data_IF_223358559734
#
_entry.id   IF_223358559734
#
_cell.length_a   1.000
_cell.length_b   1.000
_cell.length_c   1.000
_cell.angle_alpha   90.00
_cell.angle_beta   90.00
_cell.angle_gamma   90.00
#
_symmetry.space_group_name_H-M   'P 1'
#
loop_
_entity.id
_entity.type
_entity.pdbx_description
1 polymer ?
#
# COMPACT_ATOMS: atom_id res chain seq x y z
N UNK A 1 -61.80 -0.47 28.96
CA UNK A 1 -61.59 -1.82 29.02
C UNK A 1 -61.50 -1.71 26.91
N UNK A 2 -60.57 -1.64 26.31
CA UNK A 2 -59.26 -2.46 26.94
C UNK A 2 -58.04 -2.09 25.88
N UNK A 3 -56.85 -1.72 26.24
CA UNK A 3 -55.84 -1.27 25.42
C UNK A 3 -55.49 -2.64 24.78
N UNK A 4 -54.84 -2.43 23.33
CA UNK A 4 -54.44 -3.63 22.79
C UNK A 4 -52.85 -3.57 23.09
N UNK A 5 -51.79 -4.17 23.47
CA UNK A 5 -50.49 -3.96 23.03
C UNK A 5 -50.15 -5.23 22.45
N UNK A 6 -48.95 -4.87 21.15
CA UNK A 6 -48.49 -5.85 20.81
C UNK A 6 -47.09 -6.73 21.85
N UNK A 7 -47.04 -8.01 21.52
CA UNK A 7 -46.10 -8.68 22.26
C UNK A 7 -44.73 -8.88 21.76
N UNK A 8 -43.49 -8.99 22.78
CA UNK A 8 -41.94 -8.95 22.32
C UNK A 8 -41.74 -10.05 21.87
N UNK A 9 -41.55 -10.73 20.67
CA UNK A 9 -40.54 -11.17 19.86
C UNK A 9 -39.35 -11.97 20.59
N UNK A 10 -38.71 -12.77 21.04
CA UNK A 10 -37.47 -13.81 21.40
C UNK A 10 -36.87 -13.70 20.75
N UNK A 11 -34.99 -13.44 21.11
CA UNK A 11 -34.01 -13.92 20.19
C UNK A 11 -32.96 -15.22 20.55
N UNK A 12 -33.66 -15.70 19.71
CA UNK A 12 -32.91 -16.96 19.47
C UNK A 12 -31.51 -16.64 19.03
N UNK A 13 -30.69 -17.23 19.97
CA UNK A 13 -28.99 -17.26 20.29
C UNK A 13 -28.58 -18.89 18.97
N UNK A 14 -28.01 -18.69 18.21
CA UNK A 14 -27.55 -20.01 17.07
C UNK A 14 -26.37 -20.32 18.13
N UNK A 15 -25.80 -21.40 18.98
CA UNK A 15 -25.53 -22.55 19.73
C UNK A 15 -23.80 -22.83 18.38
N UNK A 16 -22.64 -22.54 19.20
CA UNK A 16 -21.66 -23.01 18.24
C UNK A 16 -21.14 -25.04 19.07
N UNK A 17 -20.85 -25.32 18.13
CA UNK A 17 -20.41 -26.67 18.02
C UNK A 17 -19.05 -26.69 18.51
N UNK A 18 -18.81 -28.03 19.50
CA UNK A 18 -17.57 -28.36 20.37
C UNK A 18 -16.26 -28.40 19.91
N UNK A 19 -15.20 -27.66 20.15
CA UNK A 19 -13.84 -28.06 20.05
C UNK A 19 -13.42 -29.91 20.81
N UNK A 20 -12.75 -30.44 19.74
CA UNK A 20 -12.54 -31.80 19.95
C UNK A 20 -10.63 -31.57 19.77
N UNK A 21 -9.66 -32.09 21.17
CA UNK A 21 -8.62 -31.56 21.21
C UNK A 21 -8.63 -33.14 21.24
N UNK A 22 -7.02 -33.78 21.03
CA UNK A 22 -6.20 -34.81 21.59
C UNK A 22 -6.01 -35.51 20.24
N UNK A 23 -4.81 -35.78 19.76
CA UNK A 23 -3.17 -36.29 20.70
C UNK A 23 -2.05 -36.20 19.83
N UNK A 24 -0.94 -35.36 20.55
CA UNK A 24 0.22 -35.89 20.74
C UNK A 24 1.53 -36.47 19.56
N UNK A 25 2.00 -35.93 19.29
CA UNK A 25 3.66 -36.53 19.21
C UNK A 25 4.41 -35.37 19.15
N UNK A 26 5.67 -34.92 19.63
CA UNK A 26 7.16 -34.21 19.65
C UNK A 26 7.89 -35.03 18.38
N UNK A 27 8.73 -34.22 17.82
CA UNK A 27 9.82 -34.61 17.73
C UNK A 27 10.71 -33.09 16.44
N UNK A 28 12.32 -33.20 16.80
CA UNK A 28 12.96 -32.58 17.82
C UNK A 28 13.40 -31.47 16.47
N UNK A 29 14.22 -30.40 17.45
CA UNK A 29 14.89 -29.57 16.74
C UNK A 29 16.57 -30.25 17.00
N UNK A 30 17.25 -30.56 16.19
CA UNK A 30 18.60 -30.42 16.42
C UNK A 30 19.59 -29.00 16.04
N UNK A 31 20.29 -28.11 16.75
CA UNK A 31 20.86 -26.97 16.32
C UNK A 31 22.40 -27.80 16.22
N UNK A 32 23.15 -27.48 14.76
CA UNK A 32 24.05 -27.76 15.13
C UNK A 32 24.71 -27.30 13.44
N UNK A 33 25.10 -25.82 13.01
CA UNK A 33 25.92 -25.51 12.11
C UNK A 33 27.35 -25.32 12.30
N UNK A 34 28.30 -25.87 11.76
CA UNK A 34 28.68 -24.66 11.13
C UNK A 34 29.84 -24.51 9.35
N UNK A 35 29.23 -24.09 9.38
CA UNK A 35 30.80 -23.74 8.09
C UNK A 35 31.60 -24.41 7.46
N UNK A 36 31.88 -24.01 6.15
CA UNK A 36 33.36 -23.79 5.52
C UNK A 36 33.04 -23.23 3.90
N UNK A 37 33.93 -22.00 3.89
CA UNK A 37 34.25 -21.35 3.00
C UNK A 37 34.27 -21.86 1.47
N UNK A 38 34.51 -21.57 0.81
CA UNK A 38 35.16 -21.08 -0.65
C UNK A 38 34.64 -21.59 -2.03
N UNK A 39 34.39 -20.65 -3.50
CA UNK A 39 35.48 -19.99 -3.46
C UNK A 39 35.41 -19.39 -4.76
N UNK A 40 34.72 -18.40 -4.92
CA UNK A 40 34.63 -17.25 -6.30
C UNK A 40 35.46 -17.95 -7.23
N UNK A 41 35.15 -18.66 -8.47
CA UNK A 41 36.14 -19.19 -9.69
C UNK A 41 35.34 -19.24 -10.56
N UNK A 42 34.99 -18.22 -11.60
CA UNK A 42 34.64 -17.83 -12.75
C UNK A 42 34.85 -19.16 -13.39
N UNK A 43 33.55 -19.04 -14.44
CA UNK A 43 33.36 -20.09 -15.87
C UNK A 43 32.60 -19.53 -16.71
N UNK A 44 32.99 -18.79 -17.51
CA UNK A 44 31.81 -18.57 -18.56
C UNK A 44 31.54 -19.79 -19.53
N UNK A 45 30.21 -20.04 -19.23
CA UNK A 45 29.82 -20.32 -20.64
C UNK A 45 28.28 -19.81 -21.33
N UNK A 46 28.51 -19.44 -22.30
CA UNK A 46 26.90 -18.89 -23.25
C UNK A 46 25.79 -19.45 -22.99
N UNK A 47 24.91 -19.51 -22.67
CA UNK A 47 23.19 -20.08 -22.48
C UNK A 47 22.58 -19.04 -23.12
N UNK A 48 22.33 -19.33 -24.43
CA UNK A 48 21.13 -18.84 -25.26
C UNK A 48 19.95 -19.16 -24.46
N UNK A 49 18.86 -18.22 -24.63
CA UNK A 49 17.65 -18.96 -24.34
C UNK A 49 16.60 -19.04 -23.16
N UNK A 50 16.20 -18.17 -23.21
CA UNK A 50 15.23 -18.63 -21.62
C UNK A 50 14.37 -17.07 -21.01
N UNK A 51 13.57 -16.85 -21.66
CA UNK A 51 12.73 -15.65 -21.51
C UNK A 51 12.57 -16.74 -20.22
N UNK A 52 12.56 -16.33 -18.95
CA UNK A 52 12.15 -16.35 -17.71
C UNK A 52 10.54 -16.04 -17.56
N UNK A 53 9.80 -16.46 -18.00
CA UNK A 53 8.01 -16.23 -17.72
C UNK A 53 8.26 -15.81 -16.43
N UNK A 54 8.54 -14.54 -15.88
CA UNK A 54 9.11 -13.53 -14.72
C UNK A 54 7.12 -14.62 -14.13
N UNK A 55 6.84 -15.17 -13.23
CA UNK A 55 6.40 -15.79 -12.12
C UNK A 55 5.62 -14.47 -11.88
N UNK A 56 4.83 -13.79 -12.50
CA UNK A 56 4.17 -12.19 -12.13
C UNK A 56 3.73 -12.72 -10.44
N UNK A 57 4.48 -13.02 -9.65
CA UNK A 57 4.02 -13.23 -7.97
C UNK A 57 2.89 -11.97 -7.78
N UNK A 58 1.91 -12.53 -7.19
CA UNK A 58 0.84 -10.97 -6.54
C UNK A 58 1.72 -10.09 -5.77
N UNK A 59 1.59 -9.07 -6.35
CA UNK A 59 2.36 -7.84 -5.90
C UNK A 59 1.35 -8.10 -4.15
N UNK A 60 2.45 -7.52 -3.25
CA UNK A 60 2.45 -8.09 -1.76
C UNK A 60 1.65 -7.12 -1.09
N UNK A 61 1.68 -5.63 -2.02
CA UNK A 61 0.65 -4.53 -1.45
C UNK A 61 -0.45 -4.91 -1.79
N UNK A 62 -0.80 -5.55 -3.41
CA UNK A 62 -2.08 -5.82 -4.06
C UNK A 62 -2.85 -7.35 -2.57
N UNK A 63 -2.13 -8.26 -2.35
CA UNK A 63 -2.64 -8.88 -1.98
C UNK A 63 -3.31 -8.28 -0.67
N UNK A 64 -2.25 -7.56 0.82
CA UNK A 64 -2.82 -6.89 1.32
C UNK A 64 -4.16 -6.07 1.30
N UNK A 65 -3.94 -5.50 0.26
CA UNK A 65 -5.22 -4.22 -0.03
C UNK A 65 -6.33 -5.23 -0.40
N UNK A 66 -6.24 -6.28 -1.05
CA UNK A 66 -7.58 -7.24 -1.53
C UNK A 66 -8.00 -8.36 -0.09
N UNK A 67 -7.19 -8.28 0.58
CA UNK A 67 -7.51 -8.74 1.86
C UNK A 67 -8.14 -8.47 2.88
N UNK A 68 -8.16 -6.86 3.00
CA UNK A 68 -8.74 -5.93 3.56
C UNK A 68 -10.38 -5.51 3.26
N UNK A 69 -10.51 -4.63 4.12
CA UNK A 69 -12.37 -4.15 4.50
C UNK A 69 -12.71 -3.46 3.04
N UNK A 70 -11.47 -2.92 2.39
CA UNK A 70 -11.67 -2.16 1.06
C UNK A 70 -11.38 -2.54 -0.03
N UNK A 71 -11.09 -3.93 -0.52
CA UNK A 71 -10.91 -4.73 -1.39
C UNK A 71 -11.97 -4.35 -2.93
N UNK A 72 -12.95 -3.62 -3.04
CA UNK A 72 -13.67 -2.95 -4.33
C UNK A 72 -13.25 -2.06 -4.37
N UNK A 73 -12.92 -1.07 -3.01
CA UNK A 73 -11.94 0.20 -4.08
C UNK A 73 -11.18 0.31 -4.33
N UNK A 74 -9.98 -0.54 -3.74
CA UNK A 74 -8.96 -0.88 -4.39
C UNK A 74 -8.57 -1.25 -5.91
N UNK A 75 -9.76 -2.59 -5.78
CA UNK A 75 -10.14 -3.18 -6.97
C UNK A 75 -10.61 -1.74 -8.11
N UNK A 76 -11.80 -1.35 -7.98
CA UNK A 76 -12.03 -0.02 -8.90
C UNK A 76 -10.41 0.88 -9.11
N UNK A 77 -9.86 0.92 -8.01
CA UNK A 77 -8.74 2.17 -8.10
C UNK A 77 -7.87 1.13 -9.19
N UNK A 78 -7.48 0.08 -8.76
CA UNK A 78 -6.55 -0.60 -10.15
C UNK A 78 -6.85 -0.69 -11.89
N UNK A 79 -8.63 -0.82 -11.48
CA UNK A 79 -8.97 -1.01 -12.90
C UNK A 79 -8.92 0.27 -13.28
N UNK A 80 -9.05 1.59 -12.78
CA UNK A 80 -8.73 2.97 -13.08
C UNK A 80 -7.14 2.87 -13.65
N UNK A 81 -6.42 3.01 -13.20
CA UNK A 81 -5.06 2.71 -13.41
C UNK A 81 -4.31 2.07 -14.55
N UNK A 82 -4.90 0.68 -14.52
CA UNK A 82 -4.75 -0.22 -15.68
C UNK A 82 -5.71 0.42 -17.09
N UNK A 83 -6.89 1.32 -17.05
CA UNK A 83 -7.29 1.95 -18.46
C UNK A 83 -7.08 3.07 -18.50
N UNK A 84 -6.18 3.73 -17.35
CA UNK A 84 -5.53 4.96 -17.74
C UNK A 84 -3.92 4.83 -18.30
N UNK A 85 -2.98 3.98 -17.71
CA UNK A 85 -1.93 3.23 -18.35
C UNK A 85 -1.99 2.71 -20.21
N UNK A 86 -3.18 2.22 -20.14
CA UNK A 86 -3.50 1.63 -21.70
C UNK A 86 -3.93 3.01 -22.54
N UNK A 87 -4.32 3.78 -22.04
CA UNK A 87 -4.82 5.17 -22.68
C UNK A 87 -3.31 5.89 -22.40
N UNK A 88 -2.27 6.18 -21.45
CA UNK A 88 -1.25 7.13 -22.02
C UNK A 88 -1.80 8.43 -20.99
N UNK A 89 -2.77 8.18 -20.41
CA UNK A 89 -3.30 9.46 -19.35
C UNK A 89 -2.29 9.58 -18.19
N UNK A 90 -2.45 10.35 -17.54
CA UNK A 90 -2.17 11.33 -16.58
C UNK A 90 -3.11 10.48 -14.97
N UNK A 91 -2.68 9.30 -14.80
CA UNK A 91 -3.32 8.20 -13.64
C UNK A 91 -3.65 9.32 -12.46
N UNK A 92 -2.34 10.30 -11.82
CA UNK A 92 -3.12 10.95 -10.71
C UNK A 92 -4.05 11.82 -10.92
N UNK A 93 -4.32 12.26 -12.46
CA UNK A 93 -5.59 13.24 -12.70
C UNK A 93 -6.87 12.63 -12.87
N UNK A 94 -6.39 11.30 -13.80
CA UNK A 94 -7.62 10.29 -14.46
C UNK A 94 -8.64 9.41 -13.31
N UNK A 95 -7.39 9.01 -12.46
CA UNK A 95 -7.97 8.61 -10.63
C UNK A 95 -7.89 8.57 -9.86
N UNK A 96 -7.99 10.20 -9.70
CA UNK A 96 -7.91 11.23 -8.58
C UNK A 96 -9.83 10.48 -7.59
N UNK A 97 -10.45 10.45 -7.98
CA UNK A 97 -11.52 10.33 -7.25
C UNK A 97 -11.56 8.66 -6.97
N UNK A 98 -11.59 7.79 -7.41
CA UNK A 98 -10.55 6.13 -7.17
C UNK A 98 -9.84 6.21 -5.92
N UNK A 99 -9.12 7.07 -6.10
CA UNK A 99 -7.35 7.27 -5.37
C UNK A 99 -8.26 7.72 -3.62
N UNK A 100 -9.01 9.07 -3.89
CA UNK A 100 -9.83 9.54 -3.01
C UNK A 100 -10.56 8.45 -1.85
N UNK A 101 -11.51 8.01 -2.71
CA UNK A 101 -12.58 7.08 -2.72
C UNK A 101 -11.96 5.90 -1.73
N UNK A 102 -10.91 4.94 -2.50
CA UNK A 102 -9.99 4.13 -1.65
C UNK A 102 -9.18 4.45 -0.23
N UNK A 103 -8.62 6.06 -0.54
CA UNK A 103 -8.02 6.32 0.83
C UNK A 103 -9.36 6.93 2.17
N UNK A 104 -10.37 6.99 1.55
CA UNK A 104 -11.56 7.15 2.66
C UNK A 104 -12.34 5.66 3.11
N UNK A 105 -11.97 5.15 2.47
CA UNK A 105 -12.30 3.64 2.85
C UNK A 105 -11.00 3.57 3.80
N UNK A 106 -9.99 3.24 3.68
CA UNK A 106 -8.70 3.05 4.22
C UNK A 106 -8.66 3.99 5.94
N UNK A 107 -9.22 5.10 5.78
CA UNK A 107 -9.06 5.37 7.05
C UNK A 107 -10.33 5.09 8.03
N UNK A 108 -11.17 4.93 7.20
CA UNK A 108 -12.42 4.28 8.45
C UNK A 108 -12.28 2.90 8.79
N UNK A 109 -11.36 2.37 7.81
CA UNK A 109 -10.47 0.80 8.20
C UNK A 109 -9.02 0.96 8.60
N UNK A 110 -9.19 2.07 9.22
CA UNK A 110 -7.18 2.49 9.95
C UNK A 110 -6.95 1.40 11.00
N UNK A 111 -7.69 0.29 11.67
CA UNK A 111 -7.26 -0.48 12.17
C UNK A 111 -6.33 -1.41 11.52
N UNK A 112 -6.93 -1.95 10.40
CA UNK A 112 -6.20 -2.78 9.20
C UNK A 112 -5.32 -2.13 8.61
N UNK A 113 -5.58 -1.25 7.85
CA UNK A 113 -4.64 -0.19 6.99
C UNK A 113 -3.44 0.70 8.14
N UNK A 114 -3.18 0.95 9.16
CA UNK A 114 -2.63 1.47 9.59
C UNK A 114 -1.43 1.90 9.15
N UNK A 115 -0.52 0.94 8.71
CA UNK A 115 0.93 0.89 8.12
C UNK A 115 0.98 1.83 7.32
N UNK A 116 0.24 1.73 6.15
CA UNK A 116 -0.18 2.31 4.95
C UNK A 116 -0.37 4.00 5.04
N UNK A 117 -1.63 3.72 5.64
CA UNK A 117 -1.88 5.60 6.05
C UNK A 117 -0.72 6.45 6.90
N UNK A 118 0.11 5.18 7.88
CA UNK A 118 1.54 6.33 8.66
C UNK A 118 2.51 6.71 7.18
N UNK A 119 2.59 5.55 6.81
CA UNK A 119 3.63 5.47 5.69
C UNK A 119 3.06 6.59 5.16
N UNK A 120 1.92 6.70 4.48
CA UNK A 120 1.38 8.39 3.61
C UNK A 120 1.44 9.40 4.09
N UNK A 121 1.18 9.45 4.97
CA UNK A 121 1.04 10.67 6.20
C UNK A 121 2.77 11.26 6.33
N UNK A 122 3.59 10.58 6.70
CA UNK A 122 4.92 10.84 6.64
C UNK A 122 5.61 11.28 5.07
N UNK A 123 4.88 10.34 3.91
CA UNK A 123 5.33 10.75 2.44
C UNK A 123 4.98 12.23 2.38
N UNK A 124 3.68 12.58 2.66
CA UNK A 124 3.29 13.76 2.93
C UNK A 124 4.26 14.71 3.30
N UNK A 125 3.65 14.54 4.71
CA UNK A 125 4.70 15.74 5.29
C UNK A 125 6.15 15.93 4.81
N UNK A 126 6.66 14.68 4.49
CA UNK A 126 8.23 14.86 3.96
C UNK A 126 8.38 15.94 2.44
N UNK A 127 7.29 15.46 1.79
CA UNK A 127 6.76 16.33 0.62
C UNK A 127 7.02 18.09 0.92
N UNK A 128 5.34 18.35 1.74
CA UNK A 128 5.23 19.29 2.39
C UNK A 128 6.81 20.08 2.84
N UNK A 129 7.76 19.49 3.31
CA UNK A 129 8.43 20.08 4.08
C UNK A 129 9.60 20.66 2.36
N UNK A 130 10.27 19.38 1.59
CA UNK A 130 11.08 19.85 0.35
C UNK A 130 10.59 21.35 -0.19
N UNK A 131 8.97 21.17 -0.53
CA UNK A 131 8.80 22.26 -1.27
C UNK A 131 8.61 23.42 -0.42
N UNK A 132 8.46 23.86 0.65
CA UNK A 132 8.64 24.69 1.26
C UNK A 132 10.20 25.28 1.76
N UNK A 133 11.10 24.20 1.39
CA UNK A 133 12.61 24.93 1.27
C UNK A 133 12.90 25.01 0.04
N UNK A 134 12.34 24.51 -0.94
CA UNK A 134 12.55 25.08 -2.36
C UNK A 134 12.14 26.72 -2.44
N UNK A 135 10.89 27.16 -1.95
CA UNK A 135 10.26 27.98 -2.05
C UNK A 135 11.54 29.08 -1.59
N UNK A 136 11.71 28.50 0.30
CA UNK A 136 12.54 29.82 0.42
C UNK A 136 14.01 29.91 -0.05
N UNK A 137 14.38 28.54 -0.69
CA UNK A 137 15.85 29.19 -1.54
C UNK A 137 15.17 29.81 -2.87
N UNK A 138 14.59 29.68 -3.21
CA UNK A 138 13.90 30.83 -4.71
C UNK A 138 13.35 32.31 -3.90
N UNK A 139 12.92 32.38 -2.92
CA UNK A 139 12.31 33.81 -2.47
C UNK A 139 13.85 34.38 -1.81
N UNK A 140 14.78 33.52 -1.54
CA UNK A 140 16.36 34.62 -1.23
C UNK A 140 16.89 34.39 -2.53
N UNK A 141 16.98 33.75 -3.69
CA UNK A 141 17.48 34.38 -4.82
C UNK A 141 17.20 35.31 -5.65
N UNK A 142 16.57 36.02 -5.31
CA UNK A 142 14.97 36.83 -6.24
C UNK A 142 15.79 38.08 -5.61
N UNK A 143 15.90 37.69 -4.10
CA UNK A 143 16.02 39.16 -3.23
C UNK A 143 17.41 39.40 -3.67
N UNK A 144 18.43 38.84 -4.41
CA UNK A 144 20.13 39.33 -4.90
C UNK A 144 20.25 39.62 -5.97
N UNK A 145 19.50 40.15 -6.47
CA UNK A 145 19.42 40.75 -8.13
C UNK A 145 19.87 41.88 -8.00
N UNK A 146 21.24 42.42 -8.43
CA UNK A 146 21.41 43.89 -8.12
C UNK A 146 20.99 44.64 -9.41
N UNK A 147 20.53 45.98 -9.87
CA UNK A 147 20.43 46.63 -10.41
C UNK A 147 21.10 47.20 -11.12
N UNK A 148 21.79 45.99 -11.82
CA UNK A 148 22.48 46.94 -13.32
C UNK A 148 21.89 47.22 -14.62
N UNK A 149 21.23 48.11 -15.04
CA UNK A 149 22.42 49.15 -16.21
C UNK A 149 21.12 50.05 -16.83
N UNK A 150 21.46 50.78 -17.48
CA UNK A 150 21.38 51.69 -18.65
C UNK A 150 19.75 52.25 -18.69
N UNK A 151 19.94 53.60 -18.13
CA UNK A 151 19.29 54.61 -19.00
C UNK A 151 20.49 55.96 -18.71
N UNK A 152 21.34 55.98 -19.56
CA UNK A 152 22.05 57.00 -20.28
C UNK A 152 20.97 57.52 -21.48
N UNK A 153 20.38 58.50 -20.98
CA UNK A 153 19.87 59.65 -22.59
C UNK A 153 19.03 60.68 -21.61
#
# INVERSE_FOLDING_TARGET
MSSLNPEPTDPQTPTNPPVSSFTENPNPVDPDQPNRESSNSGGGEEVEGGEGEEEEGECGFCLFMKAGGCKESFVAWETCVDEAEKKGDDIAMKCMEATAALKKCMEAHADYYEPILKAEKAAHEEAIRELEKEKAAKDSEENLEPKEDSKKN
#
